data_IF_323922052687
#
_entry.id   IF_323922052687
#
_cell.length_a   1.000
_cell.length_b   1.000
_cell.length_c   1.000
_cell.angle_alpha   90.00
_cell.angle_beta   90.00
_cell.angle_gamma   90.00
#
_symmetry.space_group_name_H-M   'P 1'
#
loop_
_entity.id
_entity.type
_entity.pdbx_description
1 polymer ?
#
# COMPACT_ATOMS: atom_id res chain seq x y z
N UNK A 1 -22.44 14.35 8.20
CA UNK A 1 -21.52 13.52 8.73
C UNK A 1 -21.09 13.26 7.54
N UNK A 2 -19.15 13.19 7.32
CA UNK A 2 -18.94 12.78 6.19
C UNK A 2 -18.61 10.94 6.45
N UNK A 3 -18.51 9.95 5.79
CA UNK A 3 -18.01 8.74 5.94
C UNK A 3 -16.83 8.33 6.08
N UNK A 4 -16.52 7.62 7.24
CA UNK A 4 -15.20 6.75 7.38
C UNK A 4 -15.11 5.49 6.79
N UNK A 5 -14.08 5.35 6.12
CA UNK A 5 -14.04 3.69 5.51
C UNK A 5 -12.58 3.37 5.69
N UNK A 6 -12.79 1.85 6.43
CA UNK A 6 -11.19 1.24 5.81
C UNK A 6 -11.46 0.06 5.34
N UNK A 7 -10.04 0.18 4.10
CA UNK A 7 -10.00 -1.00 3.24
C UNK A 7 -8.83 -1.19 3.35
N UNK A 8 -8.70 -2.73 3.18
CA UNK A 8 -8.01 -4.00 3.69
C UNK A 8 -7.62 -4.24 2.05
N UNK A 9 -6.28 -3.97 1.61
CA UNK A 9 -5.54 -4.70 0.28
C UNK A 9 -4.67 -5.82 0.65
N UNK A 10 -5.70 -7.10 1.01
CA UNK A 10 -4.95 -8.58 1.35
C UNK A 10 -3.42 -8.63 0.27
N UNK A 11 -2.89 -9.28 0.93
CA UNK A 11 -1.33 -9.55 0.06
C UNK A 11 -0.56 -8.16 -0.35
N UNK A 12 -0.83 -7.07 0.20
CA UNK A 12 -0.26 -5.72 -0.43
C UNK A 12 0.89 -5.19 0.39
N UNK A 13 1.93 -5.96 0.36
CA UNK A 13 3.33 -5.47 1.06
C UNK A 13 3.97 -4.13 0.66
N UNK A 14 5.16 -3.99 1.19
CA UNK A 14 6.42 -2.97 1.27
C UNK A 14 7.38 -3.43 1.03
N UNK A 15 7.71 -3.73 -0.04
CA UNK A 15 9.40 -4.21 0.29
C UNK A 15 10.60 -3.05 -0.86
N UNK A 16 11.58 -2.91 -0.45
CA UNK A 16 12.77 -2.26 -1.01
C UNK A 16 13.10 -3.30 -2.43
N UNK A 17 12.95 -4.71 -2.60
CA UNK A 17 13.41 -5.36 -3.53
C UNK A 17 12.13 -4.88 -4.70
N UNK A 18 12.83 -4.89 -5.83
CA UNK A 18 11.91 -4.74 -6.89
C UNK A 18 11.49 -6.24 -8.12
N UNK A 19 13.18 -6.95 -7.67
CA UNK A 19 12.83 -8.26 -8.10
C UNK A 19 11.65 -9.41 -8.03
N UNK A 20 10.57 -9.72 -9.16
CA UNK A 20 9.65 -10.59 -8.41
C UNK A 20 8.90 -9.87 -8.04
N UNK A 21 8.62 -8.37 -7.77
CA UNK A 21 7.55 -7.75 -7.08
C UNK A 21 6.46 -6.84 -7.74
N UNK A 22 5.43 -8.10 -7.60
CA UNK A 22 4.24 -7.63 -8.80
C UNK A 22 3.54 -6.26 -8.20
N UNK A 23 3.55 -5.72 -6.94
CA UNK A 23 3.13 -4.32 -7.20
C UNK A 23 3.77 -3.77 -7.40
N UNK A 24 5.00 -3.63 -7.44
CA UNK A 24 5.67 -2.15 -8.23
C UNK A 24 5.82 -2.87 -9.43
N UNK A 25 5.65 -3.73 -10.04
CA UNK A 25 5.36 -4.49 -11.99
C UNK A 25 4.26 -3.98 -12.28
N UNK A 26 3.09 -3.71 -11.35
CA UNK A 26 2.28 -3.64 -11.82
C UNK A 26 2.08 -2.06 -12.05
N UNK A 27 0.60 -2.04 -13.10
CA UNK A 27 0.28 0.17 -12.89
C UNK A 27 -0.59 0.04 -12.09
N UNK A 28 -0.13 1.03 -10.92
CA UNK A 28 -1.09 1.49 -9.60
C UNK A 28 -1.63 3.18 -9.46
N UNK A 29 -2.08 3.46 -10.42
CA UNK A 29 -1.72 5.38 -10.71
C UNK A 29 -2.87 5.63 -9.52
N UNK A 30 -3.85 5.11 -8.77
CA UNK A 30 -4.63 5.50 -7.94
C UNK A 30 -3.89 5.48 -6.62
N UNK A 31 -3.25 3.92 -6.03
CA UNK A 31 -2.59 4.35 -4.88
C UNK A 31 -1.15 5.06 -5.39
N UNK A 32 -0.60 4.65 -5.90
CA UNK A 32 0.86 5.78 -6.34
C UNK A 32 0.57 7.43 -5.68
N UNK A 33 -0.92 7.94 -6.42
CA UNK A 33 -1.14 9.26 -6.37
C UNK A 33 -2.03 9.19 -4.64
N UNK A 34 -2.71 8.59 -3.66
CA UNK A 34 -2.61 8.49 -2.52
C UNK A 34 -1.56 8.41 -1.93
N UNK A 35 -0.81 8.08 -1.88
CA UNK A 35 1.15 7.62 -1.19
C UNK A 35 1.52 9.01 -1.22
N UNK A 36 1.51 9.37 -2.26
CA UNK A 36 2.10 11.08 -2.61
C UNK A 36 1.30 12.32 -1.89
N UNK A 37 0.01 11.85 -1.93
CA UNK A 37 -0.45 13.29 -1.94
C UNK A 37 -1.33 13.07 0.10
N UNK A 38 -0.95 12.18 0.90
CA UNK A 38 -1.39 12.16 1.69
C UNK A 38 -0.66 11.56 2.46
N UNK A 39 -0.49 11.58 4.14
CA UNK A 39 0.45 11.04 4.98
C UNK A 39 0.56 9.80 5.31
N UNK A 40 1.08 9.02 5.40
CA UNK A 40 1.02 7.60 4.92
C UNK A 40 2.24 6.90 6.12
N UNK A 41 2.47 5.57 6.68
CA UNK A 41 3.25 5.16 7.10
C UNK A 41 3.33 3.76 7.39
N UNK A 42 4.14 2.76 7.62
CA UNK A 42 4.54 1.38 7.31
C UNK A 42 3.73 0.83 8.93
N UNK A 43 3.42 0.08 8.61
CA UNK A 43 3.30 -1.06 10.10
C UNK A 43 4.03 -2.63 10.12
N UNK A 44 3.94 -3.26 11.01
CA UNK A 44 4.94 -4.35 11.29
C UNK A 44 3.03 -5.44 11.19
N UNK A 45 3.09 -6.00 9.34
CA UNK A 45 1.84 -6.94 9.86
C UNK A 45 2.42 -8.55 9.79
N UNK A 46 2.77 -8.90 10.30
CA UNK A 46 3.80 -10.04 10.59
C UNK A 46 4.46 -10.31 12.21
N UNK A 47 4.78 -11.90 12.41
CA UNK A 47 4.62 -11.91 14.43
C UNK A 47 5.78 -11.60 14.25
N UNK A 48 6.57 -11.89 15.58
CA UNK A 48 7.62 -11.57 16.50
C UNK A 48 8.59 -12.72 16.17
#
# INVERSE_FOLDING_TARGET
>A
MAPVVLAVLDGWGNTPEQKHNAIHAASTPIMDALWHAYPHALIEASGA
#
